data_IF_374313828873
#
_entry.id   IF_374313828873
#
_cell.length_a   1.000
_cell.length_b   1.000
_cell.length_c   1.000
_cell.angle_alpha   90.00
_cell.angle_beta   90.00
_cell.angle_gamma   90.00
#
_symmetry.space_group_name_H-M   'P 1'
#
loop_
_entity.id
_entity.type
_entity.pdbx_description
1 polymer ?
#
# COMPACT_ATOMS: atom_id res chain seq x y z
N UNK A 1 19.24 5.05 -25.36
CA UNK A 1 19.13 4.00 -24.61
C UNK A 1 20.64 3.58 -24.22
N UNK A 2 21.48 4.46 -24.56
CA UNK A 2 23.05 4.13 -23.89
C UNK A 2 23.11 4.90 -22.15
N UNK A 3 22.50 6.12 -22.38
CA UNK A 3 22.75 6.76 -20.94
C UNK A 3 22.11 6.37 -20.03
N UNK A 4 21.03 5.45 -20.15
CA UNK A 4 20.42 4.79 -18.77
C UNK A 4 21.24 3.65 -18.79
N UNK A 5 22.13 3.08 -19.30
CA UNK A 5 22.97 1.86 -18.91
C UNK A 5 23.72 2.18 -18.17
N UNK A 6 24.49 3.67 -18.53
CA UNK A 6 26.00 4.47 -17.68
C UNK A 6 25.28 4.66 -16.46
N UNK A 7 23.75 5.07 -16.51
CA UNK A 7 23.39 5.71 -14.88
C UNK A 7 23.28 4.74 -14.04
N UNK A 8 22.57 3.33 -14.69
CA UNK A 8 22.35 2.03 -13.67
C UNK A 8 23.45 1.86 -13.00
N UNK A 9 24.13 1.98 -13.55
CA UNK A 9 25.79 0.93 -13.48
C UNK A 9 26.69 2.43 -12.91
N UNK A 10 26.75 3.15 -12.75
CA UNK A 10 27.32 4.28 -12.01
C UNK A 10 26.34 4.13 -10.59
N UNK A 11 25.29 4.09 -10.52
CA UNK A 11 24.45 3.65 -9.50
C UNK A 11 24.81 2.59 -8.46
N UNK A 12 24.80 1.54 -9.53
CA UNK A 12 25.37 0.02 -8.64
C UNK A 12 27.05 0.25 -7.95
N UNK A 13 27.77 0.88 -8.67
CA UNK A 13 29.24 1.27 -8.62
C UNK A 13 29.33 2.03 -7.02
N UNK A 14 28.59 3.12 -7.37
CA UNK A 14 28.44 4.20 -5.99
C UNK A 14 28.03 3.25 -4.72
N UNK A 15 26.63 2.55 -5.02
CA UNK A 15 26.00 2.20 -3.81
C UNK A 15 27.09 0.82 -3.56
N UNK A 16 27.80 0.05 -4.09
CA UNK A 16 28.58 -1.18 -3.58
C UNK A 16 30.00 -0.47 -2.66
N UNK A 17 30.58 0.99 -3.10
CA UNK A 17 31.38 1.75 -2.27
C UNK A 17 30.69 1.75 -1.23
N UNK A 18 29.83 2.34 -0.67
CA UNK A 18 29.40 2.84 0.67
C UNK A 18 29.40 1.69 1.77
N UNK A 19 29.60 2.09 2.58
CA UNK A 19 29.30 1.56 4.42
C UNK A 19 28.22 0.93 4.23
N UNK A 20 27.96 -0.53 4.98
CA UNK A 20 26.79 -1.10 5.11
C UNK A 20 25.63 -0.24 5.44
N UNK A 21 26.15 0.52 6.82
CA UNK A 21 24.77 1.41 6.89
C UNK A 21 24.51 2.11 6.29
N UNK A 22 25.01 3.27 5.34
CA UNK A 22 24.68 3.87 4.34
C UNK A 22 23.86 2.80 2.95
N UNK A 23 24.41 1.54 2.92
CA UNK A 23 23.97 1.07 2.24
C UNK A 23 22.02 0.51 2.20
N UNK A 24 21.98 0.19 4.16
CA UNK A 24 20.58 0.14 4.60
C UNK A 24 20.09 1.50 4.38
N UNK A 25 20.52 2.44 4.78
CA UNK A 25 19.40 3.54 4.60
C UNK A 25 19.08 3.70 3.06
N UNK A 26 20.05 3.68 2.06
CA UNK A 26 19.59 3.86 0.23
C UNK A 26 18.44 2.68 -0.01
N UNK A 27 18.53 1.21 0.73
CA UNK A 27 17.92 0.99 0.85
C UNK A 27 16.17 0.64 1.26
N UNK A 28 16.24 1.57 2.35
CA UNK A 28 15.07 1.95 3.35
C UNK A 28 14.32 2.84 2.38
N UNK A 29 15.11 4.24 1.84
CA UNK A 29 14.78 5.28 1.72
C UNK A 29 13.88 4.78 -0.33
N UNK A 30 14.72 3.69 -0.66
CA UNK A 30 14.72 3.14 -2.37
C UNK A 30 13.05 2.55 -1.62
N UNK A 31 12.58 1.68 -0.47
CA UNK A 31 11.09 1.09 -0.34
C UNK A 31 10.30 1.97 0.38
N UNK A 32 10.80 3.58 0.69
CA UNK A 32 10.11 4.42 0.50
C UNK A 32 9.18 5.36 -0.50
N UNK A 33 9.82 5.16 -1.56
CA UNK A 33 10.16 5.24 -3.08
C UNK A 33 8.92 4.61 -3.51
N UNK A 34 8.58 3.26 -2.88
CA UNK A 34 7.62 2.45 -3.73
C UNK A 34 6.55 2.93 -3.27
N UNK A 35 5.64 3.40 -4.68
CA UNK A 35 4.28 3.89 -4.28
C UNK A 35 3.51 2.77 -3.57
N UNK A 36 2.88 3.23 -2.87
CA UNK A 36 2.27 2.78 -1.53
C UNK A 36 0.90 2.27 -2.81
N UNK A 37 1.10 0.78 -2.24
CA UNK A 37 -0.39 0.30 -3.39
C UNK A 37 -1.51 0.48 -3.38
N UNK A 38 -1.49 1.51 -2.23
CA UNK A 38 -3.15 1.89 -1.91
C UNK A 38 -3.16 3.22 -2.81
N UNK A 39 -2.34 3.79 -3.78
CA UNK A 39 -2.59 5.06 -4.56
C UNK A 39 -3.03 4.10 -6.01
N UNK A 40 -2.87 3.21 -6.25
CA UNK A 40 -2.87 2.21 -7.50
C UNK A 40 -4.40 2.29 -7.51
N UNK A 41 -5.33 2.69 -8.54
CA UNK A 41 -6.73 2.47 -8.76
C UNK A 41 -7.10 0.76 -8.83
N UNK A 42 -8.14 0.51 -8.41
CA UNK A 42 -8.24 -1.37 -8.32
C UNK A 42 -8.43 -1.24 -10.24
N UNK A 43 -7.83 -1.60 -10.61
CA UNK A 43 -8.13 -2.38 -12.19
C UNK A 43 -9.22 -2.89 -12.67
N UNK A 44 -10.09 -3.71 -11.32
CA UNK A 44 -11.28 -4.29 -11.65
C UNK A 44 -12.68 -3.30 -10.70
N UNK A 45 -13.27 -3.52 -11.14
CA UNK A 45 -15.01 -3.44 -10.51
C UNK A 45 -14.98 -4.18 -9.26
N UNK A 46 -15.68 -3.71 -8.43
CA UNK A 46 -16.07 -4.60 -7.41
C UNK A 46 -17.39 -5.28 -7.28
N UNK A 47 -18.20 -5.40 -8.65
CA UNK A 47 -18.46 -6.44 -8.66
C UNK A 47 -17.42 -7.94 -9.34
N UNK A 48 -16.91 -7.50 -10.35
CA UNK A 48 -15.63 -8.47 -10.83
C UNK A 48 -14.94 -9.49 -9.75
N UNK A 49 -14.46 -8.41 -8.95
CA UNK A 49 -13.95 -8.68 -7.51
C UNK A 49 -14.41 -9.71 -6.53
N UNK A 50 -15.91 -9.26 -6.49
CA UNK A 50 -16.93 -10.44 -6.24
C UNK A 50 -16.81 -11.67 -6.72
N UNK A 51 -16.76 -11.89 -7.58
CA UNK A 51 -17.01 -12.94 -8.74
C UNK A 51 -15.81 -13.81 -8.57
N UNK A 52 -14.26 -13.27 -7.89
CA UNK A 52 -13.43 -13.96 -7.84
C UNK A 52 -13.47 -15.12 -6.32
N UNK A 53 -12.44 -16.11 -6.26
CA UNK A 53 -12.21 -16.77 -5.32
C UNK A 53 -12.04 -15.76 -3.90
N UNK A 54 -11.83 -16.80 -2.77
CA UNK A 54 -11.64 -15.18 -1.79
C UNK A 54 -10.24 -15.66 -1.85
N UNK A 55 -9.40 -15.94 -1.87
CA UNK A 55 -8.26 -15.91 -2.08
C UNK A 55 -7.42 -15.13 -2.68
N UNK A 56 -7.57 -15.35 -3.95
CA UNK A 56 -7.59 -14.14 -5.02
C UNK A 56 -7.94 -12.66 -4.73
N UNK A 57 -9.43 -12.48 -4.09
CA UNK A 57 -9.72 -11.33 -3.69
C UNK A 57 -8.97 -10.68 -2.55
N UNK A 58 -8.78 -11.54 -1.47
CA UNK A 58 -7.77 -11.13 -0.35
C UNK A 58 -6.20 -10.93 -0.73
N UNK A 59 -6.32 -11.52 -1.68
CA UNK A 59 -4.48 -11.23 -2.06
C UNK A 59 -4.40 -9.71 -2.54
N UNK A 60 -5.49 -9.58 -3.69
CA UNK A 60 -5.86 -7.75 -4.08
C UNK A 60 -6.22 -6.92 -3.09
N UNK A 61 -7.00 -7.48 -2.73
CA UNK A 61 -7.72 -6.54 -1.32
C UNK A 61 -6.51 -6.04 -0.21
N UNK A 62 -5.36 -6.97 0.01
CA UNK A 62 -4.66 -7.11 1.50
C UNK A 62 -3.71 -5.93 1.04
N UNK A 63 -3.46 -4.75 -0.19
CA UNK A 63 -2.91 -4.23 -0.45
C UNK A 63 -3.44 -2.26 -0.22
N UNK A 64 -4.42 -2.68 0.15
CA UNK A 64 -5.08 -1.66 0.64
C UNK A 64 -5.49 -1.75 2.05
N UNK A 65 -5.61 -2.70 2.88
CA UNK A 65 -5.67 -2.82 4.20
C UNK A 65 -4.83 -1.63 5.12
N UNK A 66 -3.50 -1.44 4.88
CA UNK A 66 -2.95 -0.41 5.82
C UNK A 66 -3.44 0.83 5.22
N UNK A 67 -3.97 1.14 4.50
CA UNK A 67 -4.48 2.73 3.82
C UNK A 67 -5.47 2.63 4.45
N UNK A 68 -6.61 1.67 4.66
CA UNK A 68 -8.03 1.88 4.79
C UNK A 68 -8.03 1.82 6.28
N UNK A 69 -6.77 1.12 6.84
CA UNK A 69 -6.78 1.11 8.70
C UNK A 69 -5.95 3.22 8.90
N UNK A 70 -5.19 3.44 8.44
CA UNK A 70 -4.92 4.66 8.62
C UNK A 70 -5.94 5.35 8.68
N UNK A 71 -6.86 5.44 7.49
CA UNK A 71 -8.30 6.34 7.47
C UNK A 71 -8.92 6.14 8.45
N UNK A 72 -9.39 4.99 9.71
CA UNK A 72 -10.00 4.53 10.58
C UNK A 72 -9.20 5.71 11.77
N UNK A 73 -7.94 5.73 11.38
CA UNK A 73 -7.01 6.78 12.31
C UNK A 73 -7.67 8.24 12.57
N UNK A 74 -7.34 8.76 11.03
CA UNK A 74 -7.30 10.01 10.72
C UNK A 74 -9.16 10.47 10.46
N UNK A 75 -10.08 9.42 10.22
CA UNK A 75 -11.40 9.92 10.10
C UNK A 75 -12.04 9.25 11.93
N UNK A 76 -12.25 9.85 12.53
CA UNK A 76 -12.98 9.39 13.41
C UNK A 76 -14.65 8.83 13.21
N UNK A 77 -15.11 9.85 12.18
CA UNK A 77 -16.48 9.40 12.11
C UNK A 77 -16.55 8.13 11.74
N UNK A 78 -15.41 7.47 10.74
CA UNK A 78 -15.50 6.01 10.47
C UNK A 78 -15.52 5.21 12.00
N UNK A 79 -15.27 5.38 12.91
CA UNK A 79 -15.77 4.64 13.87
C UNK A 79 -16.27 4.63 15.06
N UNK A 80 -17.14 5.85 14.55
CA UNK A 80 -18.71 5.99 15.26
C UNK A 80 -19.52 5.57 14.91
N UNK A 81 -19.53 4.27 15.44
CA UNK A 81 -20.84 3.16 14.56
C UNK A 81 -21.38 3.02 16.00
N UNK A 82 -21.53 4.13 17.11
CA UNK A 82 -21.71 4.23 18.20
C UNK A 82 -23.21 4.67 18.50
N UNK A 83 -23.71 5.43 17.09
CA UNK A 83 -25.24 6.20 17.00
C UNK A 83 -26.48 5.21 16.22
N UNK A 84 -25.99 3.78 16.40
CA UNK A 84 -27.76 3.31 15.84
C UNK A 84 -28.23 3.17 16.74
N UNK A 85 -29.41 3.76 16.70
CA UNK A 85 -30.32 4.02 18.32
C UNK A 85 -30.45 2.77 18.14
N UNK A 86 -30.27 1.55 19.33
CA UNK A 86 -30.97 0.48 19.67
C UNK A 86 -32.49 0.64 19.59
N UNK A 87 -32.63 1.42 19.87
CA UNK A 87 -34.30 2.23 20.20
C UNK A 87 -34.83 1.99 18.87
N UNK A 88 -35.30 0.54 18.24
CA UNK A 88 -35.92 0.31 17.17
C UNK A 88 -35.68 -1.20 17.03
N UNK A 89 -35.03 -2.18 17.60
CA UNK A 89 -34.93 -3.70 17.14
C UNK A 89 -35.96 -4.33 17.97
N UNK A 90 -36.56 -3.61 18.75
CA UNK A 90 -37.83 -4.30 19.49
C UNK A 90 -38.79 -3.71 18.48
N UNK A 91 -39.27 -4.34 17.49
CA UNK A 91 -41.12 -4.81 17.08
C UNK A 91 -41.00 -6.12 16.20
#
# INVERSE_FOLDING_TARGET
>A
MTETANLEQTLIETIRSLTNAKQEAVLSFARSLQPRDADRPLTLSLQQLAKLPIAERNQILSAYIPATAQDFLDDPELTEFSVLDTEGWED
#
